data_IF_123798580374
#
_entry.id   IF_123798580374
#
_cell.length_a   1.000
_cell.length_b   1.000
_cell.length_c   1.000
_cell.angle_alpha   90.00
_cell.angle_beta   90.00
_cell.angle_gamma   90.00
#
_symmetry.space_group_name_H-M   'P 1'
#
loop_
_entity.id
_entity.type
_entity.pdbx_description
1 polymer ?
#
# COMPACT_ATOMS: atom_id res chain seq x y z
N UNK A 1 52.06 17.43 -1.33
CA UNK A 1 50.45 17.12 -2.12
C UNK A 1 50.87 16.59 -3.45
N UNK A 2 49.93 16.00 -3.87
CA UNK A 2 50.27 15.44 -5.51
C UNK A 2 49.50 16.85 -6.68
N UNK A 3 50.48 16.75 -7.35
CA UNK A 3 50.39 18.26 -8.30
C UNK A 3 50.14 17.55 -9.76
N UNK A 4 49.21 17.88 -10.52
CA UNK A 4 48.54 17.49 -11.82
C UNK A 4 48.18 18.97 -12.63
N UNK A 5 48.96 19.03 -13.46
CA UNK A 5 48.29 19.64 -15.05
C UNK A 5 46.76 19.12 -15.72
N UNK A 6 45.65 19.97 -15.65
CA UNK A 6 44.64 19.25 -15.98
C UNK A 6 44.42 20.57 -17.23
N UNK A 7 44.38 19.86 -18.50
CA UNK A 7 44.30 20.53 -19.65
C UNK A 7 42.65 20.60 -20.15
N UNK A 8 41.68 21.23 -20.39
CA UNK A 8 40.37 20.88 -20.90
C UNK A 8 40.63 21.75 -22.43
N UNK A 9 40.23 20.79 -23.14
CA UNK A 9 39.83 21.15 -24.81
C UNK A 9 38.54 21.32 -24.99
N UNK A 10 38.51 22.15 -25.58
CA UNK A 10 36.91 22.36 -26.26
C UNK A 10 36.85 22.58 -27.46
N UNK A 11 35.83 21.41 -28.55
CA UNK A 11 36.17 21.43 -29.40
C UNK A 11 34.57 21.61 -30.51
N UNK A 12 34.37 21.99 -31.85
CA UNK A 12 33.44 21.83 -31.95
C UNK A 12 33.21 20.82 -33.69
N UNK A 13 32.47 20.06 -33.60
CA UNK A 13 31.96 19.42 -35.00
C UNK A 13 30.32 19.70 -35.67
N UNK A 14 30.65 20.46 -36.15
CA UNK A 14 29.41 21.46 -37.05
C UNK A 14 28.96 21.95 -35.79
N UNK A 15 27.72 22.42 -36.19
CA UNK A 15 26.75 23.22 -34.84
C UNK A 15 27.37 23.13 -33.47
N UNK A 16 27.80 21.39 -33.26
CA UNK A 16 27.66 20.98 -32.12
C UNK A 16 29.06 21.62 -31.49
N UNK A 17 29.08 21.43 -29.72
CA UNK A 17 30.30 21.73 -28.83
C UNK A 17 30.48 20.63 -27.91
N UNK A 18 31.35 20.45 -27.86
CA UNK A 18 32.17 18.98 -27.01
C UNK A 18 33.36 19.75 -26.31
N UNK A 19 33.33 18.99 -25.11
CA UNK A 19 34.69 19.21 -24.25
C UNK A 19 35.52 17.73 -23.87
N UNK A 20 36.60 17.94 -23.83
CA UNK A 20 37.55 16.63 -23.75
C UNK A 20 38.31 17.19 -22.31
N UNK A 21 38.89 16.96 -21.14
CA UNK A 21 39.44 17.31 -19.73
C UNK A 21 40.30 15.78 -19.99
N UNK A 22 41.83 16.11 -19.87
CA UNK A 22 43.10 15.32 -18.86
C UNK A 22 43.61 15.54 -18.48
N UNK A 23 44.28 14.88 -17.61
CA UNK A 23 45.14 15.29 -16.49
C UNK A 23 46.58 14.42 -16.90
N UNK A 24 47.77 14.99 -16.34
CA UNK A 24 48.97 14.84 -16.46
C UNK A 24 49.38 14.90 -15.25
N UNK A 25 50.09 13.91 -14.11
CA UNK A 25 50.45 13.68 -13.11
C UNK A 25 51.91 14.76 -13.34
N UNK A 26 52.39 15.74 -12.47
CA UNK A 26 53.77 16.48 -12.73
C UNK A 26 54.56 16.09 -11.40
N UNK A 27 53.91 16.23 -10.16
CA UNK A 27 54.54 15.34 -9.05
C UNK A 27 53.24 14.69 -8.40
N UNK A 28 53.86 13.17 -8.05
CA UNK A 28 52.36 12.45 -7.44
C UNK A 28 52.80 12.59 -5.83
N UNK A 29 53.59 13.19 -5.04
CA UNK A 29 53.44 13.71 -4.00
C UNK A 29 53.36 12.08 -3.10
N UNK A 30 51.98 12.80 -2.45
CA UNK A 30 51.57 11.13 -1.19
C UNK A 30 51.08 10.21 -2.05
N UNK A 31 50.48 9.95 -3.42
CA UNK A 31 50.25 9.23 -4.44
C UNK A 31 51.58 8.29 -4.40
N UNK A 32 52.47 9.03 -4.26
CA UNK A 32 53.67 7.67 -4.70
C UNK A 32 54.11 6.90 -3.26
N UNK A 33 53.33 6.92 -2.18
CA UNK A 33 53.11 6.35 -1.25
C UNK A 33 52.00 5.49 -0.76
N UNK A 34 51.13 5.81 -1.62
CA UNK A 34 49.28 5.45 -2.00
C UNK A 34 49.06 5.42 -3.27
N UNK A 35 49.67 4.66 -3.86
CA UNK A 35 49.49 4.08 -5.38
C UNK A 35 47.98 3.93 -6.12
N UNK A 36 47.26 3.61 -4.86
CA UNK A 36 45.39 3.09 -4.93
C UNK A 36 44.67 4.59 -5.07
N UNK A 37 45.36 5.96 -4.79
CA UNK A 37 45.10 7.22 -5.31
C UNK A 37 45.60 7.67 -5.82
N UNK A 38 46.47 7.25 -7.16
CA UNK A 38 47.22 7.60 -8.15
C UNK A 38 46.02 7.91 -9.38
N UNK A 39 46.42 9.38 -10.46
CA UNK A 39 45.83 9.51 -11.12
C UNK A 39 46.41 8.32 -12.52
N UNK A 40 45.16 7.51 -12.67
CA UNK A 40 45.50 6.85 -14.62
C UNK A 40 46.26 7.80 -15.07
N UNK A 41 47.52 7.17 -15.85
CA UNK A 41 48.02 7.67 -16.95
C UNK A 41 47.14 7.61 -18.43
N UNK A 42 46.17 7.77 -18.26
CA UNK A 42 45.10 7.29 -19.56
C UNK A 42 44.63 8.71 -19.54
N UNK A 43 44.13 9.25 -18.67
CA UNK A 43 44.13 10.75 -19.08
C UNK A 43 44.86 11.53 -19.77
N UNK A 44 45.56 11.23 -19.98
CA UNK A 44 46.52 12.05 -21.05
C UNK A 44 46.14 12.71 -22.23
N UNK A 45 46.03 14.29 -22.57
CA UNK A 45 45.23 14.32 -23.90
C UNK A 45 46.65 14.43 -24.78
N UNK A 46 46.19 13.93 -26.05
CA UNK A 46 47.20 14.63 -26.93
C UNK A 46 47.54 15.98 -26.82
N UNK A 47 48.63 16.49 -27.83
CA UNK A 47 49.43 17.68 -27.89
C UNK A 47 48.24 18.40 -28.85
N UNK A 48 47.93 19.88 -28.48
CA UNK A 48 46.85 20.07 -29.24
C UNK A 48 47.11 21.66 -29.44
N UNK A 49 46.78 22.47 -30.48
CA UNK A 49 47.20 23.80 -30.63
C UNK A 49 45.67 24.41 -30.79
N UNK A 50 45.28 25.46 -30.94
CA UNK A 50 44.07 26.14 -31.06
C UNK A 50 43.80 26.69 -32.23
N UNK A 51 43.28 26.23 -33.17
CA UNK A 51 42.86 26.33 -34.47
C UNK A 51 42.77 24.77 -35.09
N UNK A 52 43.82 23.82 -34.29
CA UNK A 52 43.99 22.27 -35.44
C UNK A 52 43.13 22.27 -35.62
N UNK A 53 42.78 21.31 -36.57
CA UNK A 53 41.40 20.44 -37.56
C UNK A 53 41.61 19.09 -37.04
N UNK A 54 40.47 18.42 -36.88
CA UNK A 54 40.89 16.77 -36.29
C UNK A 54 39.67 15.71 -37.23
N UNK A 55 40.13 14.97 -37.84
CA UNK A 55 39.43 14.40 -38.60
C UNK A 55 38.41 13.19 -37.38
N UNK A 56 37.07 13.46 -37.56
CA UNK A 56 36.30 12.54 -37.02
C UNK A 56 36.28 10.93 -37.55
N UNK A 57 37.11 9.96 -36.22
CA UNK A 57 37.21 8.85 -36.94
C UNK A 57 35.89 7.93 -36.92
N UNK A 58 35.05 8.23 -35.67
CA UNK A 58 33.95 7.28 -35.38
C UNK A 58 33.13 7.76 -34.29
N UNK A 59 31.67 7.97 -34.46
CA UNK A 59 30.69 8.96 -34.05
C UNK A 59 29.79 7.52 -33.11
N UNK A 60 29.33 6.96 -32.02
CA UNK A 60 28.74 6.30 -31.53
C UNK A 60 27.80 6.97 -30.81
N UNK A 61 26.12 6.77 -30.97
CA UNK A 61 25.08 7.06 -30.36
C UNK A 61 25.21 5.70 -29.02
N UNK A 62 25.28 6.09 -27.56
CA UNK A 62 25.46 5.15 -26.67
C UNK A 62 23.67 5.73 -25.62
N UNK A 63 22.80 4.60 -25.58
CA UNK A 63 22.25 4.07 -25.28
C UNK A 63 22.28 4.18 -23.62
N UNK A 64 22.06 4.58 -22.69
CA UNK A 64 22.50 4.96 -21.07
C UNK A 64 20.71 4.91 -20.51
N UNK A 65 20.69 4.03 -19.44
CA UNK A 65 19.63 3.72 -18.32
C UNK A 65 19.80 4.30 -17.19
N UNK A 66 19.52 5.41 -16.41
CA UNK A 66 19.73 5.90 -15.43
C UNK A 66 19.49 4.32 -14.15
N UNK A 67 20.74 4.14 -13.55
CA UNK A 67 20.31 3.31 -12.33
C UNK A 67 20.08 3.52 -10.78
N UNK A 68 19.28 3.13 -9.58
CA UNK A 68 18.75 3.71 -8.70
C UNK A 68 20.43 3.39 -7.87
N UNK A 69 20.52 3.97 -6.57
CA UNK A 69 21.63 4.07 -5.80
C UNK A 69 21.56 2.29 -5.19
N UNK A 70 23.29 2.27 -5.50
CA UNK A 70 23.11 1.16 -4.77
C UNK A 70 23.23 1.27 -3.01
N UNK A 71 23.14 0.09 -2.19
CA UNK A 71 23.34 -0.41 -0.96
C UNK A 71 24.25 0.28 0.22
N UNK A 72 23.93 1.05 0.48
CA UNK A 72 25.52 1.65 1.44
C UNK A 72 26.60 0.75 1.59
N UNK A 73 27.80 1.00 1.77
CA UNK A 73 28.71 0.26 2.52
C UNK A 73 28.67 0.21 3.68
N UNK A 74 29.35 -0.38 4.02
CA UNK A 74 29.65 -0.35 6.11
C UNK A 74 30.16 1.31 6.29
N UNK A 75 31.49 2.23 5.52
CA UNK A 75 32.30 3.01 5.30
C UNK A 75 31.48 4.10 5.05
N UNK A 76 30.30 3.79 4.14
CA UNK A 76 29.63 5.19 3.56
C UNK A 76 27.86 4.90 4.37
N UNK A 77 28.07 4.18 5.58
CA UNK A 77 27.15 4.27 6.61
C UNK A 77 27.94 4.99 7.67
N UNK A 78 29.01 4.68 8.10
CA UNK A 78 29.66 5.61 9.00
C UNK A 78 30.07 6.77 8.54
N UNK A 79 30.29 7.28 7.57
CA UNK A 79 30.17 8.48 7.07
C UNK A 79 29.48 9.49 7.33
N UNK A 80 27.73 8.33 6.66
CA UNK A 80 26.50 9.38 7.23
C UNK A 80 26.23 9.12 8.68
N UNK A 81 26.41 8.46 9.70
CA UNK A 81 25.99 8.62 10.84
C UNK A 81 26.53 9.44 11.61
N UNK A 82 28.47 9.58 11.10
CA UNK A 82 29.04 11.20 11.58
C UNK A 82 28.45 12.39 10.81
N UNK A 83 28.16 12.56 10.06
CA UNK A 83 27.64 13.37 8.91
C UNK A 83 26.05 14.01 9.98
N UNK A 84 25.33 13.30 10.41
CA UNK A 84 24.22 13.16 10.98
C UNK A 84 24.59 13.68 12.95
N UNK A 85 25.49 13.00 13.19
CA UNK A 85 25.76 13.17 14.90
C UNK A 85 25.18 12.10 15.53
N UNK A 86 25.16 10.59 14.75
CA UNK A 86 24.74 9.36 15.09
C UNK A 86 25.85 8.55 15.94
N UNK A 87 25.49 8.46 16.88
CA UNK A 87 26.68 8.11 18.07
C UNK A 87 28.53 8.20 17.95
N UNK A 88 29.10 7.74 18.22
CA UNK A 88 30.88 8.13 18.37
C UNK A 88 31.58 7.19 17.83
N UNK A 89 32.68 7.13 17.97
CA UNK A 89 33.58 6.55 17.29
C UNK A 89 33.95 5.47 18.17
N UNK A 90 33.48 5.31 19.78
CA UNK A 90 33.25 4.07 20.36
C UNK A 90 32.11 3.26 19.89
N UNK A 91 30.69 4.12 19.61
CA UNK A 91 29.76 3.36 19.45
C UNK A 91 29.14 2.90 18.10
N UNK A 92 29.59 3.82 16.96
CA UNK A 92 28.91 3.48 15.88
C UNK A 92 29.54 1.83 15.47
N UNK A 93 30.48 1.58 15.70
CA UNK A 93 30.61 0.04 15.08
C UNK A 93 30.16 -1.21 15.93
N UNK A 94 29.07 -0.37 16.87
CA UNK A 94 28.27 -1.35 17.91
C UNK A 94 27.15 -1.49 17.09
N UNK A 95 26.44 -0.37 16.87
CA UNK A 95 25.10 0.03 16.89
C UNK A 95 25.02 -0.98 15.07
N UNK A 96 26.15 -0.72 14.37
CA UNK A 96 26.02 -1.68 13.07
C UNK A 96 26.26 -2.93 13.01
N UNK A 97 26.89 -3.50 14.57
CA UNK A 97 27.01 -4.31 14.69
C UNK A 97 25.80 -5.30 14.95
N UNK A 98 24.81 -4.43 15.75
CA UNK A 98 23.73 -4.92 17.11
C UNK A 98 22.49 -4.92 15.95
N UNK A 99 22.43 -4.29 14.59
CA UNK A 99 21.64 -4.09 13.69
C UNK A 99 22.11 -5.34 12.53
N UNK A 100 22.73 -5.83 12.26
CA UNK A 100 23.25 -7.38 11.47
C UNK A 100 23.10 -8.15 12.73
N UNK A 101 23.43 -8.48 13.85
CA UNK A 101 23.21 -9.32 14.83
C UNK A 101 21.42 -9.26 15.04
N UNK A 102 20.56 -8.83 14.92
CA UNK A 102 18.85 -8.68 14.71
C UNK A 102 18.76 -9.43 13.52
N UNK A 103 19.42 -9.51 12.58
CA UNK A 103 19.14 -9.52 11.20
C UNK A 103 18.15 -8.60 10.50
N UNK A 104 18.49 -7.33 11.35
CA UNK A 104 18.15 -6.29 10.01
C UNK A 104 18.24 -5.94 8.77
N UNK A 105 19.54 -6.14 8.70
CA UNK A 105 20.45 -5.98 7.93
C UNK A 105 21.44 -7.29 7.61
N UNK A 106 21.64 -7.68 6.09
CA UNK A 106 22.72 -8.91 6.09
C UNK A 106 23.88 -8.25 4.62
N UNK A 107 24.43 -8.52 5.42
CA UNK A 107 26.34 -7.87 4.76
C UNK A 107 26.39 -8.62 3.24
N UNK A 108 26.45 -7.99 2.29
CA UNK A 108 26.52 -8.75 1.05
C UNK A 108 27.51 -8.83 0.30
N UNK A 109 28.28 -8.86 -0.63
CA UNK A 109 29.74 -8.84 -1.59
C UNK A 109 30.26 -7.27 -0.98
N UNK A 110 31.37 -6.82 -1.22
CA UNK A 110 31.47 -5.56 -1.24
C UNK A 110 31.48 -4.97 0.06
N UNK A 111 30.83 -5.74 1.34
CA UNK A 111 30.34 -4.90 2.62
C UNK A 111 29.18 -4.42 2.29
N UNK A 112 28.15 -4.40 1.69
CA UNK A 112 26.81 -4.33 1.48
C UNK A 112 26.09 -4.06 2.10
N UNK A 113 25.55 -2.75 2.83
CA UNK A 113 24.47 -3.70 3.69
C UNK A 113 23.24 -3.49 3.15
N UNK A 114 22.57 -4.67 3.22
CA UNK A 114 21.36 -4.85 2.08
C UNK A 114 20.35 -4.77 3.38
N UNK A 115 18.96 -4.07 3.83
CA UNK A 115 17.72 -4.03 4.51
C UNK A 115 17.55 -5.78 4.43
N UNK A 116 17.04 -6.35 5.09
CA UNK A 116 16.05 -7.78 5.35
C UNK A 116 14.14 -7.55 5.53
N UNK A 117 13.65 -8.11 4.73
CA UNK A 117 12.33 -7.70 5.18
C UNK A 117 12.01 -7.34 6.48
N UNK A 118 12.44 -7.76 7.36
CA UNK A 118 12.15 -7.74 8.97
C UNK A 118 12.95 -6.41 9.28
N UNK A 119 13.57 -5.79 8.17
CA UNK A 119 14.44 -4.19 9.50
C UNK A 119 13.80 -3.08 7.99
N UNK A 120 13.04 -3.50 6.81
CA UNK A 120 12.09 -2.58 6.11
C UNK A 120 11.15 -2.82 6.27
N UNK A 121 10.41 -3.43 7.67
CA UNK A 121 9.16 -3.39 7.64
C UNK A 121 8.76 -3.08 8.94
N UNK A 122 10.15 -2.81 10.21
CA UNK A 122 10.03 -2.41 11.09
C UNK A 122 10.29 -0.77 10.60
N UNK A 123 11.28 -0.64 9.83
CA UNK A 123 11.06 0.74 9.72
C UNK A 123 10.22 1.37 9.27
N UNK A 124 9.20 0.85 7.81
CA UNK A 124 8.35 1.59 7.82
C UNK A 124 7.36 1.47 8.59
N UNK A 125 7.22 0.28 9.75
CA UNK A 125 5.91 0.20 10.83
C UNK A 125 6.28 1.60 11.99
N UNK A 126 7.55 1.76 12.43
CA UNK A 126 8.08 3.08 13.03
C UNK A 126 7.32 4.11 12.26
N UNK A 127 8.28 4.73 10.83
CA UNK A 127 7.83 5.87 10.20
C UNK A 127 6.14 6.03 9.97
N UNK A 128 5.51 4.92 10.13
CA UNK A 128 3.91 4.94 9.47
C UNK A 128 3.51 5.73 11.12
N UNK A 129 3.65 5.09 12.79
CA UNK A 129 3.54 5.83 13.54
C UNK A 129 3.88 6.98 13.82
N UNK A 130 5.07 6.90 14.17
CA UNK A 130 5.86 8.43 14.76
C UNK A 130 7.33 8.49 13.45
N UNK A 131 7.78 9.32 12.52
CA UNK A 131 8.24 9.11 12.06
C UNK A 131 9.59 9.81 12.57
N UNK A 132 9.59 10.69 13.83
CA UNK A 132 10.90 10.60 14.13
C UNK A 132 11.65 9.71 14.87
N UNK A 133 10.58 8.48 15.27
CA UNK A 133 11.59 7.40 15.99
C UNK A 133 12.51 6.76 14.82
N UNK A 134 12.03 6.69 13.56
CA UNK A 134 13.19 6.63 12.97
C UNK A 134 14.27 7.16 11.86
N UNK A 135 13.87 8.73 12.11
CA UNK A 135 14.61 9.72 11.15
C UNK A 135 15.94 9.82 12.83
N UNK A 136 17.37 10.63 11.75
CA UNK A 136 18.23 10.65 12.61
C UNK A 136 17.76 11.83 13.53
N UNK A 137 17.48 12.89 13.61
CA UNK A 137 17.06 14.01 14.37
C UNK A 137 17.14 13.78 15.96
N UNK A 138 16.36 12.62 16.46
CA UNK A 138 15.80 12.74 18.13
C UNK A 138 17.18 11.81 18.13
N UNK A 139 17.84 11.02 17.76
CA UNK A 139 19.02 10.47 17.80
C UNK A 139 20.20 11.65 18.25
N UNK A 140 20.44 12.22 17.02
CA UNK A 140 21.37 13.11 17.00
C UNK A 140 21.28 14.66 18.35
N UNK A 141 20.00 15.35 18.58
CA UNK A 141 19.60 16.10 19.52
C UNK A 141 20.26 15.42 21.00
N UNK A 142 19.95 13.77 21.23
CA UNK A 142 20.13 13.48 23.01
C UNK A 142 21.81 13.15 22.58
N UNK A 143 22.28 12.65 21.72
CA UNK A 143 23.90 13.15 21.66
C UNK A 143 24.59 14.17 21.79
N UNK A 144 24.04 15.46 21.02
CA UNK A 144 24.47 16.86 21.30
C UNK A 144 23.94 17.04 23.05
N UNK A 145 23.03 16.58 23.22
CA UNK A 145 22.60 16.92 25.03
C UNK A 145 23.80 16.15 26.05
N UNK A 146 24.15 15.00 25.31
CA UNK A 146 24.87 14.09 26.21
C UNK A 146 26.75 15.31 26.09
N UNK A 147 27.02 15.84 24.83
CA UNK A 147 28.07 16.28 24.86
C UNK A 147 28.35 17.20 25.16
N UNK A 148 26.99 18.17 25.62
CA UNK A 148 26.51 19.48 26.60
C UNK A 148 26.75 19.26 28.15
N UNK A 149 26.77 18.10 28.89
CA UNK A 149 27.36 17.61 29.88
C UNK A 149 28.30 17.03 30.34
N UNK A 150 29.47 16.19 29.14
CA UNK A 150 30.46 16.13 29.06
C UNK A 150 30.99 17.47 29.34
N UNK A 151 31.43 18.55 28.91
CA UNK A 151 31.53 19.73 28.49
C UNK A 151 31.32 20.42 29.58
N UNK A 152 30.54 20.28 30.83
CA UNK A 152 30.07 20.71 32.06
C UNK A 152 29.15 22.18 31.89
N UNK A 153 28.41 21.95 30.61
CA UNK A 153 27.22 23.08 29.45
C UNK A 153 25.97 22.63 29.89
N UNK A 154 25.72 21.22 30.84
CA UNK A 154 24.18 20.81 30.83
C UNK A 154 23.93 20.15 32.01
N UNK A 155 23.33 20.51 32.98
CA UNK A 155 23.18 19.14 33.99
C UNK A 155 22.63 17.69 33.60
N UNK A 156 22.82 16.93 33.78
CA UNK A 156 22.56 15.34 34.05
C UNK A 156 21.46 15.27 33.95
N UNK A 157 20.59 15.46 35.41
CA UNK A 157 19.48 15.61 35.88
C UNK A 157 18.60 16.48 35.27
N UNK A 158 18.77 17.24 35.10
CA UNK A 158 17.49 17.92 33.52
C UNK A 158 17.46 17.35 32.62
N UNK A 159 18.73 16.80 31.91
CA UNK A 159 18.44 16.50 30.58
C UNK A 159 17.82 15.32 30.47
N UNK A 160 18.40 13.97 31.31
CA UNK A 160 17.85 13.26 31.61
C UNK A 160 16.21 12.68 32.23
N UNK A 161 15.78 14.16 32.48
CA UNK A 161 14.40 14.20 32.92
C UNK A 161 13.40 14.78 31.89
N UNK A 162 14.29 15.69 30.69
CA UNK A 162 13.57 16.20 29.68
C UNK A 162 13.98 14.68 28.76
N UNK A 163 14.99 14.19 28.59
CA UNK A 163 14.92 12.27 27.40
C UNK A 163 13.57 12.01 28.11
N UNK A 164 13.48 11.33 29.13
CA UNK A 164 12.41 10.71 29.64
C UNK A 164 11.32 11.07 29.44
N UNK A 165 11.02 12.46 29.55
CA UNK A 165 9.19 13.12 28.92
C UNK A 165 9.23 13.10 27.94
N UNK A 166 10.24 13.08 27.40
CA UNK A 166 9.79 12.88 25.71
C UNK A 166 9.37 11.43 24.89
N UNK A 167 10.67 10.59 25.23
CA UNK A 167 10.09 9.29 25.44
C UNK A 167 9.37 8.64 25.85
N UNK A 168 8.49 9.26 26.99
CA UNK A 168 6.86 8.71 27.91
C UNK A 168 5.90 9.35 26.67
N UNK A 169 6.02 10.41 26.56
CA UNK A 169 4.90 10.84 25.20
C UNK A 169 4.90 10.05 24.00
N UNK A 170 6.23 9.91 23.05
CA UNK A 170 6.16 8.76 22.17
C UNK A 170 5.49 7.54 22.53
N UNK A 171 6.14 6.80 23.59
CA UNK A 171 5.39 5.52 24.37
C UNK A 171 4.18 5.90 24.52
N UNK A 172 3.70 6.30 24.72
CA UNK A 172 2.06 6.31 25.00
C UNK A 172 1.39 6.49 23.70
N UNK A 173 1.94 7.53 22.81
CA UNK A 173 1.14 7.79 21.35
C UNK A 173 2.05 6.70 20.50
N UNK A 174 2.70 5.73 20.78
CA UNK A 174 3.03 4.51 20.04
C UNK A 174 2.36 3.35 20.45
N UNK A 175 1.36 3.19 21.73
CA UNK A 175 0.98 2.17 22.35
C UNK A 175 -0.33 2.10 21.84
N UNK A 176 -1.26 3.63 21.50
CA UNK A 176 -2.31 4.24 21.28
C UNK A 176 -2.66 3.68 19.73
N UNK A 177 -1.27 3.82 18.64
CA UNK A 177 -1.55 3.56 17.63
C UNK A 177 -0.72 2.42 17.25
N UNK A 178 -0.46 1.14 17.83
CA UNK A 178 0.36 0.30 17.46
C UNK A 178 -0.31 -0.80 16.87
N UNK A 179 -2.05 -1.12 16.59
CA UNK A 179 -2.75 -1.45 15.23
C UNK A 179 -2.71 -1.20 13.95
N UNK A 180 -1.79 0.13 14.07
CA UNK A 180 -1.15 0.57 12.37
C UNK A 180 -0.01 -0.50 12.33
N UNK A 181 0.88 -0.87 13.40
CA UNK A 181 1.99 -1.55 12.80
C UNK A 181 1.59 -3.27 12.77
N UNK A 182 0.89 -3.60 13.74
CA UNK A 182 0.20 -5.10 13.52
C UNK A 182 0.29 -5.26 12.28
N UNK A 183 -1.29 -4.20 11.86
CA UNK A 183 -1.65 -4.20 9.79
C UNK A 183 -0.21 -4.87 8.85
N UNK A 184 1.07 -3.97 9.36
CA UNK A 184 2.11 -4.24 8.34
C UNK A 184 3.07 -5.74 8.57
N UNK A 185 3.33 -5.75 10.20
CA UNK A 185 3.74 -7.18 10.40
C UNK A 185 3.03 -8.16 9.85
N UNK A 186 1.79 -7.99 10.31
CA UNK A 186 1.08 -9.61 9.80
C UNK A 186 0.94 -9.16 7.83
N UNK A 187 0.99 -8.56 7.70
CA UNK A 187 1.37 -8.54 6.01
C UNK A 187 2.60 -8.89 5.57
N UNK A 188 3.91 -8.78 6.70
CA UNK A 188 5.38 -9.45 5.84
C UNK A 188 5.90 -10.49 6.61
N UNK A 189 5.30 -10.66 7.92
CA UNK A 189 5.82 -12.29 8.33
C UNK A 189 5.23 -12.81 8.60
N UNK A 190 3.67 -12.77 8.33
CA UNK A 190 2.38 -14.35 8.03
C UNK A 190 3.73 -15.22 7.20
N UNK A 191 3.34 -16.35 7.08
CA UNK A 191 4.26 -17.36 5.93
C UNK A 191 3.20 -16.97 4.54
N UNK A 192 2.82 -16.15 4.62
CA UNK A 192 1.89 -15.11 3.47
C UNK A 192 2.13 -14.88 2.34
N UNK A 193 3.69 -14.60 2.13
CA UNK A 193 4.50 -14.38 0.64
C UNK A 193 4.44 -15.62 0.02
N UNK A 194 4.69 -16.70 0.91
CA UNK A 194 4.37 -17.98 0.11
C UNK A 194 2.92 -18.97 0.09
N UNK A 195 2.29 -18.38 0.77
CA UNK A 195 0.84 -18.63 0.97
C UNK A 195 -0.41 -17.92 0.45
N UNK A 196 -0.67 -18.09 -1.14
CA UNK A 196 -1.84 -17.05 -1.44
C UNK A 196 -2.07 -17.43 -3.04
N UNK A 197 -2.97 -17.81 -3.60
CA UNK A 197 -2.95 -17.84 -4.84
C UNK A 197 -3.26 -16.73 -6.07
N UNK A 198 -2.41 -16.95 -6.87
CA UNK A 198 -2.68 -15.84 -8.01
C UNK A 198 -3.61 -15.77 -8.53
N UNK A 199 -4.27 -14.53 -8.30
CA UNK A 199 -5.73 -13.78 -8.75
C UNK A 199 -5.78 -12.96 -9.51
N UNK A 200 -5.66 -11.60 -9.52
CA UNK A 200 -5.53 -10.66 -10.08
C UNK A 200 -4.05 -9.73 -10.68
N UNK A 201 -3.97 -8.76 -11.59
CA UNK A 201 -2.68 -8.08 -11.95
C UNK A 201 -2.54 -7.34 -11.58
N UNK A 202 -1.41 -6.59 -11.10
CA UNK A 202 -1.07 -5.36 -10.32
C UNK A 202 -0.80 -4.61 -11.69
N UNK A 203 -1.12 -3.38 -11.60
CA UNK A 203 -1.47 -2.18 -12.40
C UNK A 203 0.23 -1.85 -12.68
N UNK A 204 1.14 -1.54 -11.57
CA UNK A 204 2.22 -1.11 -11.61
C UNK A 204 3.04 -2.08 -12.74
N UNK A 205 3.13 -3.02 -12.52
CA UNK A 205 4.08 -4.13 -12.79
C UNK A 205 3.70 -5.29 -13.96
N UNK A 206 2.36 -5.17 -14.12
CA UNK A 206 1.55 -6.07 -15.00
C UNK A 206 2.51 -7.41 -14.15
N UNK A 207 2.24 -8.35 -13.18
CA UNK A 207 2.67 -9.06 -12.64
C UNK A 207 1.49 -9.67 -11.67
N UNK A 208 1.03 -11.15 -11.05
CA UNK A 208 0.02 -11.51 -10.53
C UNK A 208 0.61 -11.19 -9.26
N UNK A 209 -0.66 -10.31 -8.72
CA UNK A 209 -0.74 -10.44 -6.75
C UNK A 209 -1.49 -11.99 -6.66
N UNK A 210 -0.94 -12.49 -5.35
CA UNK A 210 -1.36 -12.87 -4.40
C UNK A 210 -2.69 -12.77 -3.95
N UNK A 211 -3.45 -13.84 -3.78
CA UNK A 211 -4.86 -13.47 -3.05
C UNK A 211 -4.45 -14.21 -1.72
N UNK A 212 -4.78 -13.38 -0.46
CA UNK A 212 -4.32 -14.37 0.85
C UNK A 212 -6.26 -14.25 1.79
N UNK A 213 -6.22 -15.24 1.92
CA UNK A 213 -7.74 -15.29 2.26
C UNK A 213 -7.94 -15.48 3.91
N UNK A 214 -6.22 -15.49 4.25
CA UNK A 214 -6.54 -15.42 5.61
C UNK A 214 -7.10 -13.70 6.28
N UNK A 215 -7.67 -13.85 7.17
CA UNK A 215 -8.36 -12.11 7.48
C UNK A 215 -7.32 -11.40 8.36
N UNK A 216 -7.13 -10.05 7.88
CA UNK A 216 -7.97 -9.65 7.10
C UNK A 216 -7.92 -10.11 5.63
N UNK A 217 -8.76 -10.37 4.80
CA UNK A 217 -8.32 -10.43 3.40
C UNK A 217 -7.49 -9.56 2.18
N UNK A 218 -6.86 -9.96 1.47
CA UNK A 218 -5.73 -9.10 0.99
C UNK A 218 -5.21 -9.15 -0.27
N UNK A 219 -4.60 -8.84 -1.39
CA UNK A 219 -3.79 -8.75 -2.26
C UNK A 219 -2.90 -8.17 -2.30
N UNK A 220 -1.47 -9.06 -2.15
CA UNK A 220 -0.35 -8.90 -2.14
C UNK A 220 0.35 -9.03 -3.52
N UNK A 221 1.38 -7.60 -4.05
CA UNK A 221 2.19 -8.10 -5.11
C UNK A 221 3.86 -7.85 -4.66
N UNK A 222 3.95 -9.25 -4.64
CA UNK A 222 5.43 -9.86 -4.56
C UNK A 222 6.87 -9.17 -4.97
N UNK A 223 6.42 -8.48 -6.44
CA UNK A 223 7.13 -7.61 -7.21
C UNK A 223 7.27 -6.11 -6.85
N UNK A 224 6.27 -5.40 -6.72
CA UNK A 224 6.08 -4.40 -6.13
C UNK A 224 5.93 -3.96 -4.45
N UNK A 225 6.26 -5.07 -3.61
CA UNK A 225 6.15 -5.45 -2.54
C UNK A 225 5.04 -4.92 -2.13
N UNK A 226 3.76 -4.46 -2.69
CA UNK A 226 2.94 -3.65 -2.40
C UNK A 226 1.33 -4.15 -1.67
N UNK A 227 0.88 -3.68 -1.11
CA UNK A 227 -0.36 -4.54 -0.16
C UNK A 227 -1.61 -3.99 -0.29
N UNK A 228 -2.49 -4.08 -0.55
CA UNK A 228 -3.91 -4.19 -0.93
C UNK A 228 -4.97 -4.57 -0.27
N UNK A 229 -5.54 -4.13 1.16
CA UNK A 229 -6.56 -3.80 1.85
C UNK A 229 -7.93 -4.71 0.97
N UNK A 230 -8.77 -5.89 1.22
CA UNK A 230 -9.80 -6.30 0.46
C UNK A 230 -10.94 -5.83 1.44
N UNK A 231 -12.60 -5.63 0.78
CA UNK A 231 -13.70 -5.98 2.02
C UNK A 231 -14.08 -7.43 2.34
N UNK A 232 -13.78 -6.81 3.68
CA UNK A 232 -14.30 -8.07 4.62
C UNK A 232 -15.27 -8.44 4.54
N UNK A 233 -15.66 -10.34 5.17
CA UNK A 233 -16.98 -10.80 5.15
C UNK A 233 -17.44 -11.17 3.89
N UNK A 234 -17.27 -11.74 2.76
CA UNK A 234 -17.44 -11.64 1.98
C UNK A 234 -16.30 -12.90 1.06
N UNK A 235 -16.77 -13.35 -0.36
CA UNK A 235 -15.99 -13.86 -1.16
C UNK A 235 -15.62 -13.15 -2.02
N UNK A 236 -13.99 -12.79 -2.51
CA UNK A 236 -13.49 -12.29 -3.38
C UNK A 236 -13.06 -13.02 -4.83
N UNK A 237 -13.59 -12.57 -6.12
CA UNK A 237 -13.34 -13.61 -7.36
C UNK A 237 -12.52 -12.40 -8.28
N UNK A 238 -11.69 -13.22 -9.31
CA UNK A 238 -11.48 -11.75 -10.39
C UNK A 238 -12.32 -11.51 -11.11
N UNK A 239 -12.73 -10.34 -11.60
CA UNK A 239 -13.41 -9.92 -12.30
C UNK A 239 -13.64 -9.92 -13.85
N UNK A 240 -13.70 -10.56 -15.18
CA UNK A 240 -13.55 -10.92 -16.27
C UNK A 240 -12.45 -10.53 -16.53
N UNK A 241 -10.94 -10.09 -16.12
CA UNK A 241 -9.68 -9.56 -16.47
C UNK A 241 -10.12 -8.21 -16.88
N UNK A 242 -11.43 -7.78 -16.31
CA UNK A 242 -11.21 -6.07 -16.85
C UNK A 242 -10.25 -5.46 -15.79
N UNK A 243 -9.20 -3.88 -16.26
CA UNK A 243 -8.80 -3.56 -15.82
C UNK A 243 -9.43 -2.04 -15.46
N UNK A 244 -8.98 -1.68 -14.22
CA UNK A 244 -9.70 -0.17 -13.94
C UNK A 244 -9.02 0.72 -15.16
N UNK A 245 -9.63 1.82 -15.40
CA UNK A 245 -9.25 2.86 -16.92
C UNK A 245 -8.18 3.81 -15.73
N UNK A 246 -8.01 3.62 -14.27
CA UNK A 246 -7.19 4.82 -13.97
C UNK A 246 -5.57 4.43 -13.78
N UNK A 247 -5.89 3.34 -13.54
CA UNK A 247 -4.44 2.71 -12.86
C UNK A 247 -4.04 1.41 -13.88
N UNK A 248 -4.61 1.01 -14.55
CA UNK A 248 -4.88 -0.28 -14.89
C UNK A 248 -4.66 -2.12 -14.08
N UNK A 249 -4.89 -1.52 -13.04
CA UNK A 249 -5.22 -2.46 -12.23
C UNK A 249 -6.51 -3.51 -12.28
N UNK A 250 -6.12 -4.79 -12.27
CA UNK A 250 -7.72 -5.80 -12.48
C UNK A 250 -8.09 -6.19 -11.89
N UNK A 251 -9.65 -5.81 -12.33
CA UNK A 251 -10.91 -5.75 -11.23
C UNK A 251 -10.80 -6.80 -10.28
N UNK A 252 -11.50 -7.06 -9.13
CA UNK A 252 -12.01 -8.33 -8.60
C UNK A 252 -13.47 -7.90 -8.07
N UNK A 253 -13.97 -8.78 -8.16
CA UNK A 253 -15.62 -8.79 -7.62
C UNK A 253 -15.64 -9.04 -6.35
N UNK A 254 -16.09 -7.92 -5.36
CA UNK A 254 -16.54 -8.82 -3.95
C UNK A 254 -17.88 -9.26 -3.77
N UNK A 255 -18.36 -10.18 -3.40
CA UNK A 255 -19.86 -10.89 -3.35
C UNK A 255 -19.61 -11.60 -1.54
N UNK A 256 -21.19 -10.67 -1.13
CA UNK A 256 -21.61 -10.75 0.68
C UNK A 256 -22.18 -12.44 0.17
N UNK A 257 -22.59 -12.70 -1.14
CA UNK A 257 -23.40 -14.35 -1.09
C UNK A 257 -24.35 -14.22 -1.73
N UNK A 258 -24.91 -15.50 -1.94
CA UNK A 258 -25.94 -15.89 -3.23
C UNK A 258 -27.18 -14.62 -3.13
N UNK A 259 -27.36 -14.11 -2.10
CA UNK A 259 -28.74 -13.08 -2.24
C UNK A 259 -28.10 -11.70 -1.41
N UNK A 260 -26.92 -11.50 -1.47
CA UNK A 260 -26.43 -10.48 -0.87
C UNK A 260 -25.67 -9.52 -1.51
N UNK A 261 -25.16 -8.39 -1.50
CA UNK A 261 -24.44 -7.42 -2.55
C UNK A 261 -23.53 -7.94 -2.96
N UNK A 262 -23.48 -7.22 -4.35
CA UNK A 262 -21.63 -7.75 -5.11
C UNK A 262 -21.65 -6.96 -5.97
N UNK A 263 -20.56 -6.56 -6.04
CA UNK A 263 -19.38 -5.29 -6.61
C UNK A 263 -18.41 -5.50 -7.08
N UNK A 264 -17.88 -5.15 -8.24
CA UNK A 264 -16.47 -4.86 -8.46
C UNK A 264 -15.87 -3.75 -7.53
N UNK A 265 -14.22 -4.24 -7.73
CA UNK A 265 -13.52 -3.22 -7.08
C UNK A 265 -12.38 -3.10 -7.56
N UNK A 266 -11.29 -1.63 -7.83
CA UNK A 266 -9.81 -1.87 -8.36
C UNK A 266 -9.37 -2.09 -6.79
N UNK A 267 -8.39 -2.81 -6.60
CA UNK A 267 -7.64 -2.76 -5.57
C UNK A 267 -6.86 -1.47 -5.09
N UNK A 268 -6.54 -0.90 -6.02
CA UNK A 268 -5.84 0.36 -5.61
C UNK A 268 -6.48 1.43 -5.55
N UNK A 269 -7.84 2.04 -6.26
CA UNK A 269 -8.57 2.97 -5.67
C UNK A 269 -9.01 2.78 -4.51
N UNK A 270 -9.14 1.69 -4.41
CA UNK A 270 -10.14 1.11 -2.54
C UNK A 270 -9.16 1.52 -1.52
N UNK A 271 -7.59 1.54 -1.84
CA UNK A 271 -7.09 1.76 -0.58
C UNK A 271 -6.10 3.07 -0.88
N UNK A 272 -6.46 3.67 -1.76
CA UNK A 272 -5.53 4.93 -2.79
C UNK A 272 -6.74 5.65 -3.50
N UNK A 273 -8.18 6.30 -2.87
CA UNK A 273 -9.28 6.81 -3.21
C UNK A 273 -8.57 7.91 -4.34
N UNK A 274 -9.03 7.69 -5.68
CA UNK A 274 -8.35 8.81 -6.75
C UNK A 274 -8.84 10.51 -6.60
N UNK A 275 -10.12 10.51 -5.86
CA UNK A 275 -11.24 11.74 -5.71
C UNK A 275 -11.25 12.28 -4.29
N UNK A 276 -11.36 13.65 -3.94
CA UNK A 276 -11.81 13.94 -3.02
C UNK A 276 -13.01 13.68 -2.05
N UNK A 277 -14.32 13.34 -2.90
CA UNK A 277 -15.37 12.48 -2.48
C UNK A 277 -15.05 11.07 -2.28
N UNK A 278 -13.65 10.40 -2.81
CA UNK A 278 -13.71 9.11 -2.02
C UNK A 278 -13.40 8.91 -1.38
N UNK A 279 -13.47 7.70 -0.14
CA UNK A 279 -12.70 7.36 1.26
C UNK A 279 -12.57 5.93 0.68
N UNK A 280 -11.02 5.66 1.65
CA UNK A 280 -10.57 4.58 1.40
C UNK A 280 -11.94 3.39 2.26
N UNK A 281 -12.00 2.47 1.23
CA UNK A 281 -12.49 1.01 1.14
C UNK A 281 -14.22 0.81 0.04
N UNK A 282 -13.85 2.27 -0.71
CA UNK A 282 -15.24 2.14 -1.29
C UNK A 282 -14.98 1.76 -2.54
N UNK A 283 -16.21 1.05 -3.28
CA UNK A 283 -15.95 0.19 -4.53
C UNK A 283 -16.12 0.70 -5.72
N UNK A 284 -15.84 0.36 -6.87
CA UNK A 284 -16.42 0.76 -8.46
C UNK A 284 -17.69 1.28 -8.06
N UNK A 285 -18.39 0.62 -7.60
CA UNK A 285 -19.84 1.33 -7.66
C UNK A 285 -20.41 2.63 -6.95
N UNK A 286 -19.37 3.32 -5.95
CA UNK A 286 -19.28 4.50 -5.88
C UNK A 286 -18.36 5.28 -6.80
N UNK A 287 -17.24 4.80 -7.54
CA UNK A 287 -16.57 5.52 -7.98
C UNK A 287 -17.10 6.41 -9.22
N UNK A 288 -16.53 7.40 -9.10
CA UNK A 288 -16.90 8.84 -9.85
C UNK A 288 -15.79 8.86 -10.94
N UNK A 289 -15.50 8.16 -11.67
CA UNK A 289 -14.33 8.49 -12.67
C UNK A 289 -15.19 8.32 -14.19
N UNK A 290 -15.30 9.16 -14.67
CA UNK A 290 -16.96 9.17 -16.06
C UNK A 290 -16.11 8.02 -17.09
N UNK A 291 -15.35 7.78 -17.34
CA UNK A 291 -14.46 6.30 -18.40
C UNK A 291 -14.74 5.11 -17.65
N UNK A 292 -14.81 4.87 -16.24
CA UNK A 292 -15.16 3.73 -15.49
C UNK A 292 -16.67 3.24 -15.81
N UNK A 293 -16.49 2.53 -16.37
CA UNK A 293 -17.75 1.37 -17.05
C UNK A 293 -18.66 0.91 -15.61
N UNK A 294 -18.21 0.52 -14.20
CA UNK A 294 -18.53 0.52 -13.47
C UNK A 294 -18.64 1.48 -12.34
N UNK A 295 -18.46 2.43 -12.75
CA UNK A 295 -18.49 3.85 -11.65
C UNK A 295 -20.02 3.64 -11.97
N UNK A 296 -20.08 5.10 -10.42
CA UNK A 296 -21.70 4.92 -10.08
C UNK A 296 -22.44 5.82 -11.31
N UNK A 297 -21.67 6.91 -11.42
CA UNK A 297 -22.13 7.46 -13.22
C UNK A 297 -22.72 6.90 -14.02
N UNK A 298 -22.23 5.72 -14.49
CA UNK A 298 -22.70 4.36 -15.83
C UNK A 298 -23.54 3.61 -15.09
N UNK A 299 -23.61 3.20 -13.96
CA UNK A 299 -24.57 2.43 -13.22
C UNK A 299 -25.50 2.56 -12.24
N UNK A 300 -25.35 3.90 -12.24
CA UNK A 300 -26.85 4.31 -11.32
C UNK A 300 -28.13 4.41 -11.77
N UNK A 301 -29.01 4.08 -11.21
CA UNK A 301 -29.98 4.04 -11.45
C UNK A 301 -31.12 5.22 -10.95
N UNK A 302 -31.19 5.15 -9.54
CA UNK A 302 -31.91 6.67 -9.19
C UNK A 302 -31.64 6.46 -7.89
N UNK A 303 -32.04 7.40 -6.47
CA UNK A 303 -31.81 7.38 -5.14
C UNK A 303 -32.36 6.56 -4.92
N UNK A 304 -31.72 6.08 -3.47
CA UNK A 304 -32.68 4.37 -2.53
C UNK A 304 -33.73 4.91 -1.53
N UNK A 305 -34.71 4.06 -1.90
CA UNK A 305 -35.76 4.49 -0.69
C UNK A 305 -35.65 4.69 0.76
N UNK A 306 -34.94 3.70 1.25
CA UNK A 306 -34.32 3.72 2.52
C UNK A 306 -33.63 4.42 3.32
N UNK A 307 -32.63 5.15 2.33
CA UNK A 307 -31.66 6.13 3.07
C UNK A 307 -31.53 7.23 2.04
N UNK A 308 -31.13 8.63 2.79
CA UNK A 308 -30.89 10.15 1.88
C UNK A 308 -29.96 10.14 1.38
N UNK A 309 -28.55 8.85 1.35
CA UNK A 309 -27.47 9.35 0.33
C UNK A 309 -27.26 8.49 -0.08
N UNK A 310 -28.07 7.07 -0.61
CA UNK A 310 -27.83 5.79 -1.14
C UNK A 310 -28.26 6.08 -2.75
N UNK A 311 -27.52 5.86 -3.47
CA UNK A 311 -27.77 5.23 -4.88
C UNK A 311 -28.06 3.79 -5.11
N UNK A 312 -28.88 3.29 -5.76
CA UNK A 312 -29.47 2.40 -6.23
C UNK A 312 -28.02 1.81 -7.63
N UNK A 313 -27.49 1.28 -7.19
CA UNK A 313 -26.82 1.04 -8.66
C UNK A 313 -26.95 -0.75 -9.31
N UNK A 314 -27.01 -1.13 -10.34
CA UNK A 314 -27.28 -1.96 -11.21
C UNK A 314 -25.53 -3.32 -11.19
N UNK A 315 -26.25 -4.25 -10.55
CA UNK A 315 -25.36 -5.41 -10.36
C UNK A 315 -25.28 -6.15 -12.12
N UNK A 316 -24.10 -5.53 -12.46
CA UNK A 316 -23.61 -6.16 -14.20
C UNK A 316 -23.57 -7.61 -13.67
N UNK A 317 -23.37 -8.07 -13.21
CA UNK A 317 -22.81 -9.84 -12.76
C UNK A 317 -23.97 -10.65 -12.16
N UNK A 318 -25.20 -10.02 -12.26
CA UNK A 318 -26.86 -10.71 -11.63
C UNK A 318 -27.07 -11.24 -12.29
N UNK A 319 -27.06 -11.20 -13.95
CA UNK A 319 -27.79 -12.21 -14.99
C UNK A 319 -27.54 -13.37 -14.79
N UNK A 320 -28.58 -14.45 -14.72
CA UNK A 320 -30.08 -13.96 -15.49
C UNK A 320 -31.05 -13.43 -14.43
N UNK A 321 -30.46 -13.36 -13.14
CA UNK A 321 -31.05 -13.23 -12.04
C UNK A 321 -31.14 -11.46 -11.48
N UNK A 322 -31.06 -10.21 -12.57
CA UNK A 322 -30.78 -9.61 -12.35
C UNK A 322 -31.29 -8.48 -11.07
N UNK A 323 -30.42 -8.03 -10.43
CA UNK A 323 -30.62 -6.93 -9.53
C UNK A 323 -29.55 -5.40 -9.31
N UNK A 324 -30.40 -4.85 -8.74
CA UNK A 324 -29.41 -3.48 -7.96
C UNK A 324 -29.50 -3.44 -6.78
N UNK A 325 -28.61 -2.71 -6.11
CA UNK A 325 -28.27 -2.85 -4.72
C UNK A 325 -28.02 -1.37 -4.53
N UNK A 326 -28.34 -0.79 -3.03
CA UNK A 326 -27.93 0.56 -2.64
C UNK A 326 -26.53 0.51 -2.27
N UNK A 327 -25.39 1.53 -2.87
CA UNK A 327 -24.32 1.53 -2.33
C UNK A 327 -24.25 1.95 -1.24
N UNK A 328 -25.14 2.54 -0.14
CA UNK A 328 -24.78 2.53 1.43
C UNK A 328 -25.65 1.65 1.92
N UNK A 329 -26.56 1.61 2.35
CA UNK A 329 -27.57 0.77 3.19
C UNK A 329 -27.53 -0.87 2.60
N UNK A 330 -28.54 -2.01 3.49
CA UNK A 330 -28.95 -3.19 3.20
C UNK A 330 -29.85 -3.39 1.51
N UNK A 331 -30.16 -2.51 1.02
CA UNK A 331 -31.60 -2.59 -0.01
C UNK A 331 -30.72 -3.37 -1.35
N UNK A 332 -31.54 -4.48 -1.71
CA UNK A 332 -31.09 -4.98 -2.96
C UNK A 332 -32.66 -5.06 -3.41
N UNK A 333 -32.81 -4.81 -4.93
CA UNK A 333 -34.18 -4.84 -5.68
C UNK A 333 -33.67 -5.67 -6.85
N UNK A 334 -34.58 -6.44 -6.71
CA UNK A 334 -34.74 -7.72 -8.06
C UNK A 334 -35.89 -7.34 -9.09
N UNK A 335 -35.09 -7.74 -10.64
CA UNK A 335 -36.21 -7.31 -11.46
C UNK A 335 -35.60 -8.21 -12.95
N UNK A 336 -37.15 -8.18 -13.60
CA UNK A 336 -36.58 -8.81 -14.67
C UNK A 336 -35.70 -10.22 -14.97
N UNK A 337 -36.70 -10.87 -14.05
CA UNK A 337 -36.06 -12.68 -14.30
C UNK A 337 -35.69 -13.36 -15.70
N UNK A 338 -36.75 -12.73 -16.05
CA UNK A 338 -36.47 -13.19 -17.78
C UNK A 338 -35.86 -12.38 -18.86
N UNK A 339 -35.33 -11.40 -18.52
CA UNK A 339 -34.10 -10.63 -19.61
C UNK A 339 -32.69 -11.38 -19.52
N UNK A 340 -32.70 -11.01 -20.79
CA UNK A 340 -31.29 -11.52 -21.34
C UNK A 340 -30.57 -10.37 -20.90
N UNK A 341 -30.84 -9.33 -21.72
CA UNK A 341 -29.73 -8.32 -20.56
C UNK A 341 -30.51 -7.41 -20.53
N UNK A 342 -29.36 -6.21 -19.72
CA UNK A 342 -29.99 -5.24 -18.87
C UNK A 342 -28.96 -4.02 -19.24
N UNK A 343 -28.93 -2.59 -19.51
CA UNK A 343 -28.25 -1.46 -19.71
C UNK A 343 -29.06 -0.49 -18.74
N UNK A 344 -28.43 0.22 -18.10
CA UNK A 344 -28.15 1.79 -18.20
C UNK A 344 -28.32 3.11 -18.90
N UNK A 345 -29.32 3.22 -19.34
CA UNK A 345 -29.21 4.28 -20.53
C UNK A 345 -28.97 5.88 -19.78
N UNK A 346 -28.29 6.64 -20.65
CA UNK A 346 -28.06 8.16 -20.24
C UNK A 346 -29.09 8.59 -20.20
N UNK A 347 -30.26 8.27 -20.52
CA UNK A 347 -31.41 9.19 -20.36
C UNK A 347 -32.17 9.44 -19.60
N UNK A 348 -32.71 9.72 -18.78
CA UNK A 348 -33.66 10.05 -17.17
C UNK A 348 -34.78 9.90 -17.88
N UNK A 349 -35.96 9.88 -16.64
CA UNK A 349 -37.22 9.64 -16.30
C UNK A 349 -37.73 11.22 -15.88
N UNK A 350 -38.44 11.98 -16.82
CA UNK A 350 -38.92 13.30 -16.69
C UNK A 350 -39.67 12.78 -14.94
N UNK A 351 -40.30 12.32 -14.62
CA UNK A 351 -40.94 12.42 -13.52
C UNK A 351 -40.21 12.37 -12.22
N UNK A 352 -39.24 11.30 -12.04
CA UNK A 352 -38.29 11.00 -10.93
C UNK A 352 -36.82 10.98 -11.14
N UNK A 353 -36.29 11.66 -12.05
CA UNK A 353 -34.99 11.65 -12.60
C UNK A 353 -33.90 10.68 -12.49
N UNK A 354 -34.50 9.33 -12.01
CA UNK A 354 -33.93 8.06 -12.61
C UNK A 354 -33.47 7.69 -14.19
N UNK A 355 -32.30 7.03 -13.74
CA UNK A 355 -31.80 6.46 -15.15
C UNK A 355 -32.70 5.59 -15.95
N UNK A 356 -32.85 5.91 -17.19
CA UNK A 356 -33.82 4.44 -17.85
C UNK A 356 -33.09 3.32 -17.86
N UNK A 357 -33.75 2.47 -18.06
CA UNK A 357 -33.11 1.10 -18.37
C UNK A 357 -33.24 0.10 -19.48
N UNK A 358 -32.28 -0.17 -20.23
CA UNK A 358 -32.89 -0.68 -21.61
C UNK A 358 -32.77 -2.37 -21.44
N UNK A 359 -33.56 -3.04 -21.22
CA UNK A 359 -34.04 -4.36 -20.95
C UNK A 359 -34.01 -5.29 -22.79
N UNK A 360 -33.72 -6.22 -23.05
CA UNK A 360 -33.79 -7.26 -23.90
C UNK A 360 -34.68 -8.53 -23.37
N UNK A 361 -35.54 -8.89 -23.10
CA UNK A 361 -36.52 -10.24 -22.69
C UNK A 361 -35.83 -11.09 -23.71
N UNK A 362 -36.11 -12.79 -23.46
CA UNK A 362 -36.03 -13.57 -23.53
C UNK A 362 -37.21 -13.87 -25.18
N UNK A 363 -37.53 -14.06 -26.33
CA UNK A 363 -38.50 -14.16 -27.12
C UNK A 363 -39.62 -15.23 -26.90
N UNK A 364 -38.76 -16.27 -25.95
CA UNK A 364 -40.10 -17.09 -25.17
C UNK A 364 -41.04 -16.89 -24.04
N UNK A 365 -40.34 -15.84 -23.50
CA UNK A 365 -40.83 -15.12 -21.91
C UNK A 365 -41.20 -13.67 -21.83
N UNK A 366 -41.33 -13.08 -22.94
CA UNK A 366 -41.17 -11.57 -23.10
C UNK A 366 -42.92 -11.20 -22.48
N UNK A 367 -42.84 -10.19 -21.20
CA UNK A 367 -43.99 -9.72 -20.60
C UNK A 367 -44.52 -8.56 -21.46
N UNK A 368 -43.76 -8.21 -22.41
CA UNK A 368 -44.18 -6.75 -23.89
C UNK A 368 -45.29 -7.35 -24.53
N UNK A 369 -46.07 -6.75 -24.99
CA UNK A 369 -47.20 -7.13 -26.02
C UNK A 369 -46.68 -6.93 -27.51
N UNK A 370 -47.24 -7.68 -28.05
CA UNK A 370 -46.92 -8.01 -29.35
C UNK A 370 -45.77 -8.32 -29.94
N UNK A 371 -45.16 -9.74 -29.16
CA UNK A 371 -43.88 -10.29 -29.92
C UNK A 371 -42.62 -9.23 -29.90
N UNK A 372 -42.75 -8.00 -29.22
CA UNK A 372 -41.38 -7.80 -28.55
C UNK A 372 -40.82 -7.74 -27.75
N UNK A 373 -39.46 -7.55 -27.75
CA UNK A 373 -38.49 -8.11 -26.57
C UNK A 373 -37.63 -7.31 -26.24
N UNK A 374 -37.75 -5.95 -26.65
CA UNK A 374 -36.68 -4.73 -26.43
C UNK A 374 -37.64 -3.70 -25.79
N UNK A 375 -37.26 -3.40 -24.73
CA UNK A 375 -38.66 -2.12 -23.80
C UNK A 375 -37.28 -1.29 -23.10
N UNK A 376 -37.01 0.37 -23.42
CA UNK A 376 -36.68 0.87 -22.14
C UNK A 376 -37.33 1.91 -21.85
N UNK A 377 -37.28 2.29 -20.51
CA UNK A 377 -38.49 2.64 -19.39
C UNK A 377 -37.67 3.14 -17.72
N UNK A 378 -38.59 3.69 -17.14
CA UNK A 378 -38.42 4.02 -16.01
C UNK A 378 -38.63 2.89 -14.99
N UNK A 379 -37.24 2.06 -14.08
CA UNK A 379 -37.68 1.26 -13.49
C UNK A 379 -38.80 1.65 -11.77
N UNK A 380 -39.09 2.66 -11.83
CA UNK A 380 -40.16 2.86 -10.88
C UNK A 380 -41.60 3.69 -11.47
N UNK A 381 -41.48 4.67 -12.91
CA UNK A 381 -42.35 5.05 -13.18
C UNK A 381 -42.81 4.23 -14.23
N UNK A 382 -42.28 3.58 -14.99
CA UNK A 382 -43.05 2.42 -16.00
C UNK A 382 -44.16 1.65 -15.78
N UNK A 383 -45.49 1.23 -16.98
CA UNK A 383 -46.02 0.61 -16.08
C UNK A 383 -45.56 -0.72 -16.36
N UNK A 384 -45.01 -0.45 -17.25
CA UNK A 384 -44.46 -2.51 -17.44
C UNK A 384 -43.60 -2.89 -16.36
N UNK A 385 -42.72 -2.24 -15.89
CA UNK A 385 -41.63 -2.27 -15.31
C UNK A 385 -41.89 -2.76 -13.64
N UNK A 386 -42.96 -1.66 -12.87
CA UNK A 386 -43.67 -1.84 -11.51
C UNK A 386 -44.01 -2.93 -11.66
N UNK A 387 -44.66 -3.99 -12.41
CA UNK A 387 -45.06 -5.57 -12.40
C UNK A 387 -43.96 -6.19 -12.27
N UNK A 388 -42.85 -5.94 -12.26
CA UNK A 388 -41.38 -6.75 -12.65
C UNK A 388 -40.47 -6.62 -11.84
N UNK A 389 -40.55 -6.08 -10.41
CA UNK A 389 -39.61 -5.08 -9.64
C UNK A 389 -40.25 -5.49 -8.28
N UNK A 390 -38.90 -6.36 -7.60
CA UNK A 390 -39.50 -6.68 -6.23
C UNK A 390 -38.36 -6.37 -5.37
N UNK A 391 -38.83 -5.71 -4.23
CA UNK A 391 -37.34 -4.96 -3.28
C UNK A 391 -37.35 -6.10 -2.12
N UNK A 392 -36.05 -6.46 -1.72
CA UNK A 392 -35.82 -6.91 -0.74
C UNK A 392 -34.52 -6.77 0.08
N UNK A 393 -34.29 -6.82 1.78
CA UNK A 393 -33.34 -6.60 2.09
C UNK A 393 -32.26 -7.83 1.75
N UNK A 394 -30.88 -7.51 2.01
CA UNK A 394 -29.67 -8.26 2.06
C UNK A 394 -29.65 -8.77 3.45
N UNK A 395 -29.96 -9.98 3.51
CA UNK A 395 -29.79 -11.05 4.90
C UNK A 395 -27.97 -10.56 5.50
N UNK A 396 -28.14 -10.48 6.52
CA UNK A 396 -26.37 -10.19 7.08
C UNK A 396 -26.54 -11.13 8.26
N UNK A 397 -25.83 -12.20 8.08
CA UNK A 397 -24.95 -13.59 9.11
C UNK A 397 -24.45 -12.29 9.92
N UNK A 398 -24.83 -11.82 11.20
CA UNK A 398 -23.95 -11.20 12.09
C UNK A 398 -24.96 -12.07 13.43
N UNK A 399 -24.53 -12.86 14.53
CA UNK A 399 -24.93 -13.05 16.02
C UNK A 399 -25.16 -11.23 16.27
N UNK A 400 -26.51 -10.78 16.47
CA UNK A 400 -26.36 -9.76 17.47
C UNK A 400 -26.57 -10.24 18.56
N UNK A 401 -25.33 -9.55 19.43
CA UNK A 401 -25.58 -9.35 20.92
C UNK A 401 -26.81 -8.83 21.39
N UNK A 402 -28.27 -9.33 21.73
CA UNK A 402 -29.36 -8.52 21.64
C UNK A 402 -28.90 -8.38 23.15
N UNK A 403 -28.81 -7.36 23.45
CA UNK A 403 -28.79 -6.17 25.10
C UNK A 403 -30.40 -6.21 25.38
N UNK A 404 -30.53 -7.31 25.71
CA UNK A 404 -31.98 -7.33 26.72
C UNK A 404 -31.99 -7.39 27.78
N UNK A 405 -32.66 -5.95 28.77
CA UNK A 405 -33.16 -6.00 30.06
C UNK A 405 -33.84 -6.93 30.51
N UNK A 406 -33.29 -7.38 31.29
CA UNK A 406 -33.95 -8.76 32.12
C UNK A 406 -34.00 -8.37 33.44
N UNK A 407 -34.79 -8.15 34.64
CA UNK A 407 -35.32 -7.84 35.71
C UNK A 407 -34.69 -8.75 36.37
N UNK A 408 -34.35 -8.64 37.86
CA UNK A 408 -34.00 -9.36 39.06
C UNK A 408 -35.09 -10.36 39.02
N UNK A 409 -34.43 -11.97 39.42
CA UNK A 409 -35.07 -12.65 40.94
C UNK A 409 -33.70 -13.21 41.58
N UNK A 410 -33.49 -12.79 42.90
CA UNK A 410 -32.82 -13.57 43.69
C UNK A 410 -33.00 -14.89 44.04
N UNK A 411 -32.03 -15.88 44.65
CA UNK A 411 -32.38 -16.99 45.96
C UNK A 411 -31.11 -17.69 45.52
N UNK A 412 -29.76 -17.60 46.18
CA UNK A 412 -29.59 -17.73 47.80
C UNK A 412 -28.85 -19.32 47.92
N UNK A 413 -27.48 -18.66 48.62
CA UNK A 413 -26.60 -19.87 49.66
C UNK A 413 -26.49 -21.41 49.21
N UNK A 414 -25.23 -21.21 49.26
CA UNK A 414 -24.88 -22.76 49.54
C UNK A 414 -23.38 -23.02 49.56
N UNK A 415 -22.74 -22.90 50.62
CA UNK A 415 -21.27 -23.27 51.07
C UNK A 415 -20.87 -24.94 50.92
N UNK A 416 -19.77 -24.90 50.71
CA UNK A 416 -19.00 -26.41 50.58
C UNK A 416 -17.57 -25.99 50.48
N UNK A 417 -16.88 -26.72 51.90
CA UNK A 417 -15.45 -26.80 52.17
C UNK A 417 -14.18 -27.79 51.26
N UNK A 418 -13.32 -26.97 50.88
CA UNK A 418 -11.95 -28.37 50.31
C UNK A 418 -11.71 -29.22 51.09
N UNK A 419 -10.35 -30.21 50.74
CA UNK A 419 -9.06 -29.76 49.77
C UNK A 419 -8.56 -31.04 49.31
N UNK A 420 -7.72 -30.00 48.45
CA UNK A 420 -5.82 -31.05 48.33
C UNK A 420 -5.56 -31.19 47.40
N UNK A 421 -4.38 -30.79 46.67
CA UNK A 421 -3.90 -31.31 45.22
C UNK A 421 -2.64 -30.92 44.65
N UNK A 422 -1.61 -30.47 44.92
CA UNK A 422 -0.47 -30.27 43.69
C UNK A 422 -0.29 -28.97 42.81
N UNK A 423 0.55 -28.04 42.69
CA UNK A 423 1.11 -27.30 41.99
C UNK A 423 1.66 -27.78 40.78
N UNK A 424 1.11 -26.85 40.03
CA UNK A 424 2.03 -26.75 38.64
C UNK A 424 1.72 -24.98 37.65
N UNK A 425 2.27 -24.46 37.58
CA UNK A 425 2.48 -23.46 37.19
C UNK A 425 1.75 -23.30 35.79
N UNK A 426 0.57 -22.77 35.75
CA UNK A 426 0.24 -22.27 34.16
C UNK A 426 0.52 -20.95 34.22
N UNK A 427 1.16 -20.91 32.81
CA UNK A 427 1.37 -19.20 32.05
C UNK A 427 0.72 -18.41 32.20
N UNK A 428 0.65 -17.36 31.97
CA UNK A 428 -0.06 -16.24 31.56
C UNK A 428 0.21 -15.82 30.17
N UNK A 429 -1.27 -15.90 29.91
CA UNK A 429 -1.48 -15.39 28.34
C UNK A 429 -0.62 -14.47 28.02
N UNK A 430 0.39 -13.86 27.61
CA UNK A 430 0.79 -12.58 26.99
C UNK A 430 1.26 -13.19 25.54
N UNK A 431 0.67 -12.80 24.95
CA UNK A 431 0.97 -12.82 23.05
C UNK A 431 2.57 -12.43 22.71
N UNK A 432 3.21 -11.28 23.59
CA UNK A 432 4.28 -11.20 23.75
C UNK A 432 5.55 -11.43 23.68
N UNK A 433 4.89 -12.86 24.96
CA UNK A 433 5.93 -13.74 24.96
C UNK A 433 5.93 -14.99 24.29
N UNK A 434 5.33 -14.81 23.39
CA UNK A 434 5.68 -16.25 21.83
C UNK A 434 6.25 -15.43 21.15
N UNK A 435 6.39 -14.43 20.64
CA UNK A 435 7.33 -13.36 19.83
C UNK A 435 8.62 -13.57 19.86
N UNK A 436 9.23 -13.41 21.69
CA UNK A 436 10.79 -13.69 22.14
C UNK A 436 11.17 -15.03 21.85
N UNK A 437 10.17 -15.86 21.79
CA UNK A 437 10.78 -17.45 21.29
C UNK A 437 11.02 -17.82 19.74
N UNK A 438 10.81 -16.69 18.64
CA UNK A 438 10.92 -16.70 17.55
C UNK A 438 12.44 -16.12 16.91
N UNK A 439 12.63 -15.26 17.92
CA UNK A 439 14.38 -14.65 17.39
C UNK A 439 15.46 -14.92 18.43
N UNK A 440 15.56 -16.16 19.10
CA UNK A 440 16.79 -16.41 19.94
C UNK A 440 17.23 -17.53 19.14
#
# INVERSE_FOLDING_TARGET
DCKYLQTTISFSIGPERFTCIGKVVTSPGFTEIMPWHSIPLEESLPHCEKGDLFPVGEIKLLEKQTSPPDYLTEAELITLMEKHGIGTDASIPVHINNICQRNYVTVESGRRLKPTNLGIVLVHGYYKIDAELVLPTIRSAVEKQLNLIALGKANYHQVLEHTLDIFKRKFHYFVDSIAGMDELMEVSFSPLAATGKPLSRCGKCHRFMKYIQAKPSRLHCSHCDDTYSLPQNGTIKLYKELRCPLDDFELVLWSSGSRGKSYPLCPYCYNHPPFRDMKKGMGCNECTHPTCQHSLNMLGIGQCVECENGVLVLDSTSGPKWKMACNKCNVIVHFFENAHKVRVSPETCDLCDAALVDVDFNKAKSPLPGDETQHSGCVFCDPVFQDLVELKHAAMRHPMHRGGQGKRQGRGRGKGRRPGGRLNPKKPKDKMAALAAYFV
#
